data_IF_459488079927
#
_entry.id   IF_459488079927
#
_cell.length_a   1.000
_cell.length_b   1.000
_cell.length_c   1.000
_cell.angle_alpha   90.00
_cell.angle_beta   90.00
_cell.angle_gamma   90.00
#
_symmetry.space_group_name_H-M   'P 1'
#
loop_
_entity.id
_entity.type
_entity.pdbx_description
1 polymer ?
#
# COMPACT_ATOMS: atom_id res chain seq x y z
N UNK A 1 17.64 -48.42 14.33
CA UNK A 1 18.74 -47.54 13.47
C UNK A 1 18.73 -46.33 12.97
N UNK A 2 18.96 -45.01 13.80
CA UNK A 2 18.65 -43.85 13.30
C UNK A 2 19.02 -43.67 12.21
N UNK A 3 18.00 -43.08 11.00
CA UNK A 3 18.50 -42.91 9.54
C UNK A 3 18.62 -41.26 9.99
N UNK A 4 20.06 -40.95 10.34
CA UNK A 4 20.56 -39.92 10.39
C UNK A 4 20.78 -38.84 9.28
N UNK A 5 20.51 -39.75 8.15
CA UNK A 5 20.08 -39.04 6.61
C UNK A 5 18.83 -38.39 6.78
N UNK A 6 17.96 -38.79 7.37
CA UNK A 6 16.72 -37.86 7.19
C UNK A 6 16.32 -36.95 8.54
N UNK A 7 17.12 -37.12 9.56
CA UNK A 7 17.43 -35.89 10.40
C UNK A 7 18.03 -34.77 9.90
N UNK A 8 18.87 -34.96 9.05
CA UNK A 8 19.79 -34.13 8.88
C UNK A 8 19.20 -33.16 7.76
N UNK A 9 18.26 -34.00 6.84
CA UNK A 9 17.69 -33.37 5.73
C UNK A 9 16.26 -32.57 6.35
N UNK A 10 15.71 -32.66 7.67
CA UNK A 10 14.72 -32.42 8.45
C UNK A 10 15.70 -30.61 9.03
N UNK A 11 16.56 -31.15 9.53
CA UNK A 11 17.18 -29.97 10.14
C UNK A 11 17.68 -28.78 9.06
N UNK A 12 18.28 -29.32 8.12
CA UNK A 12 18.25 -28.19 6.57
C UNK A 12 16.99 -28.04 6.48
N UNK A 13 15.85 -28.02 6.28
CA UNK A 13 14.48 -27.84 5.93
C UNK A 13 14.11 -26.92 6.97
N UNK A 14 14.08 -26.69 7.91
CA UNK A 14 14.07 -26.15 9.24
C UNK A 14 15.02 -25.15 9.09
N UNK A 15 16.01 -25.15 9.24
CA UNK A 15 17.20 -23.96 9.13
C UNK A 15 16.47 -22.53 7.44
N UNK A 16 15.77 -23.10 7.21
CA UNK A 16 15.87 -22.66 5.75
C UNK A 16 14.00 -22.10 5.87
N UNK A 17 13.54 -22.03 6.95
CA UNK A 17 12.31 -21.34 7.11
C UNK A 17 12.51 -19.99 8.16
N UNK A 18 13.82 -19.68 8.64
CA UNK A 18 13.87 -19.04 9.72
C UNK A 18 14.57 -17.96 9.30
N UNK A 19 13.71 -17.28 8.03
CA UNK A 19 13.75 -15.60 7.67
C UNK A 19 12.78 -14.94 8.25
N UNK A 20 11.98 -14.71 9.23
CA UNK A 20 11.12 -14.21 9.26
C UNK A 20 11.07 -13.01 10.55
N UNK A 21 12.41 -12.42 9.79
CA UNK A 21 12.54 -11.28 10.78
C UNK A 21 11.48 -9.85 11.00
N UNK A 22 11.09 -10.39 12.34
CA UNK A 22 9.77 -9.62 13.22
C UNK A 22 11.22 -7.93 13.47
N UNK A 23 11.13 -7.38 12.06
CA UNK A 23 12.57 -6.03 12.70
C UNK A 23 11.14 -4.96 12.95
N UNK A 24 11.28 -4.71 14.25
CA UNK A 24 9.81 -3.85 14.82
C UNK A 24 10.33 -2.13 13.79
N UNK A 25 9.75 -1.62 13.10
CA UNK A 25 10.17 -0.72 11.78
C UNK A 25 10.62 0.93 12.74
N UNK A 26 11.73 0.81 13.24
CA UNK A 26 12.35 2.17 14.37
C UNK A 26 11.44 3.28 13.48
N UNK A 27 12.02 3.44 12.17
CA UNK A 27 11.88 4.60 11.75
C UNK A 27 10.73 4.91 10.85
N UNK A 28 10.08 4.05 10.88
CA UNK A 28 8.07 4.23 10.20
C UNK A 28 7.88 4.96 11.55
N UNK A 29 8.12 4.13 12.90
CA UNK A 29 7.57 4.87 13.55
C UNK A 29 7.78 6.30 13.54
N UNK A 30 8.88 6.42 14.21
CA UNK A 30 9.81 7.77 14.23
C UNK A 30 9.00 8.66 13.16
N UNK A 31 8.75 8.03 11.78
CA UNK A 31 8.76 9.38 10.97
C UNK A 31 6.63 9.57 10.94
N UNK A 32 6.15 8.33 11.17
CA UNK A 32 4.56 8.32 11.71
C UNK A 32 4.18 9.44 12.38
N UNK A 33 5.42 9.58 13.61
CA UNK A 33 5.07 10.62 14.50
C UNK A 33 5.34 12.11 14.37
N UNK A 34 6.18 12.41 13.05
CA UNK A 34 6.73 13.20 12.81
C UNK A 34 5.69 13.77 11.82
N UNK A 35 5.51 12.88 10.51
CA UNK A 35 3.80 12.68 9.65
C UNK A 35 2.57 13.47 10.22
N UNK A 36 2.29 12.96 11.60
CA UNK A 36 1.33 13.32 12.40
C UNK A 36 1.59 14.94 13.02
N UNK A 37 2.77 15.50 13.30
CA UNK A 37 2.98 16.37 13.70
C UNK A 37 3.78 17.80 12.53
N UNK A 38 2.72 16.98 11.10
CA UNK A 38 2.73 17.57 10.16
C UNK A 38 4.02 17.92 9.71
N UNK A 39 5.46 17.77 9.76
CA UNK A 39 6.78 17.38 9.76
C UNK A 39 6.65 16.47 8.34
N UNK A 40 5.88 16.75 7.47
CA UNK A 40 6.68 16.19 6.22
C UNK A 40 7.99 15.83 5.24
N UNK A 41 8.92 16.73 5.49
CA UNK A 41 10.15 16.68 5.10
C UNK A 41 11.39 15.40 5.83
N UNK A 42 10.40 15.67 7.27
CA UNK A 42 11.66 14.89 8.57
C UNK A 42 10.94 13.39 8.40
N UNK A 43 9.63 13.76 8.01
CA UNK A 43 8.81 12.44 8.14
C UNK A 43 9.04 11.33 6.51
N UNK A 44 9.07 12.10 5.45
CA UNK A 44 9.54 11.33 4.55
C UNK A 44 10.75 10.67 4.28
N UNK A 45 12.41 11.88 5.20
CA UNK A 45 13.18 11.16 5.02
C UNK A 45 13.24 9.90 6.21
N UNK A 46 12.36 9.88 7.23
CA UNK A 46 12.12 8.71 8.11
C UNK A 46 11.92 7.04 7.47
N UNK A 47 10.40 7.36 6.58
CA UNK A 47 10.06 6.39 5.29
C UNK A 47 11.23 6.45 4.22
N UNK A 48 11.49 7.05 3.83
CA UNK A 48 12.57 6.38 2.79
C UNK A 48 13.48 5.71 3.65
N UNK A 49 14.39 6.05 4.78
CA UNK A 49 15.37 5.18 5.31
C UNK A 49 14.45 3.95 6.17
N UNK A 50 13.59 3.80 6.75
CA UNK A 50 12.81 2.40 6.63
C UNK A 50 12.79 1.82 5.59
N UNK A 51 12.38 2.42 4.56
CA UNK A 51 12.86 1.54 2.87
C UNK A 51 14.26 0.44 2.53
N UNK A 52 14.98 1.64 3.24
CA UNK A 52 16.31 0.97 3.17
C UNK A 52 16.90 -0.19 3.62
N UNK A 53 16.32 0.08 5.04
CA UNK A 53 16.21 -1.24 5.83
C UNK A 53 15.08 -1.94 5.65
N UNK A 54 13.89 -2.38 4.96
CA UNK A 54 12.94 -3.19 4.82
C UNK A 54 12.48 -2.66 3.35
N UNK A 55 13.15 -2.94 2.51
CA UNK A 55 12.54 -2.84 1.13
C UNK A 55 10.79 -3.08 0.96
N UNK A 56 10.48 -4.00 1.81
CA UNK A 56 9.35 -4.59 1.80
C UNK A 56 8.41 -3.37 2.80
N UNK A 57 8.57 -2.49 3.46
CA UNK A 57 8.33 -2.14 4.18
C UNK A 57 6.67 -1.21 3.51
N UNK A 58 5.62 -1.81 3.28
CA UNK A 58 4.51 -1.40 2.61
C UNK A 58 4.05 0.04 2.85
N UNK A 59 3.85 0.54 4.55
CA UNK A 59 3.10 1.19 5.21
C UNK A 59 4.06 2.34 4.63
N UNK A 60 5.72 2.41 4.73
CA UNK A 60 6.28 4.02 4.11
C UNK A 60 6.09 4.33 2.97
N UNK A 61 6.29 3.04 2.28
CA UNK A 61 5.35 3.68 0.87
C UNK A 61 4.14 4.19 0.85
N UNK A 62 3.35 3.45 1.67
CA UNK A 62 1.60 4.47 1.31
C UNK A 62 1.74 5.79 2.10
N UNK A 63 2.67 6.02 3.66
CA UNK A 63 2.86 7.38 4.19
C UNK A 63 3.99 8.11 3.26
N UNK A 64 4.65 7.59 2.15
CA UNK A 64 5.10 8.71 1.28
C UNK A 64 3.96 9.20 0.21
N UNK A 65 3.09 8.45 -0.55
CA UNK A 65 2.28 8.60 -0.92
C UNK A 65 1.51 9.47 -0.54
N UNK A 66 0.91 9.26 0.66
CA UNK A 66 -0.31 10.54 1.65
C UNK A 66 1.26 11.97 1.77
N UNK A 67 1.67 12.00 1.84
CA UNK A 67 2.75 13.27 1.63
C UNK A 67 3.15 13.96 0.19
N UNK A 68 3.26 13.22 -0.79
CA UNK A 68 3.54 13.57 -2.28
C UNK A 68 2.10 14.24 -2.61
N UNK A 69 0.96 13.35 -2.22
CA UNK A 69 -0.24 13.84 -2.28
C UNK A 69 -0.32 15.11 -1.61
N UNK A 70 -0.45 15.59 -0.47
CA UNK A 70 0.06 17.29 0.03
C UNK A 70 0.99 17.69 -0.42
N UNK A 71 2.18 17.33 -1.25
CA UNK A 71 2.83 17.96 -1.97
C UNK A 71 2.47 18.34 -3.17
N UNK A 72 0.86 17.65 -4.29
CA UNK A 72 0.43 17.53 -4.97
C UNK A 72 1.68 17.28 -6.34
N UNK A 73 2.07 16.01 -5.98
CA UNK A 73 3.35 15.43 -6.79
C UNK A 73 2.42 13.94 -7.16
N UNK A 74 1.48 14.11 -8.08
CA UNK A 74 0.96 13.25 -8.70
C UNK A 74 1.89 11.65 -9.22
N UNK A 75 2.94 11.95 -10.00
CA UNK A 75 3.68 11.02 -10.16
C UNK A 75 4.51 10.69 -8.86
N UNK A 76 4.76 11.14 -7.96
CA UNK A 76 5.47 10.25 -6.97
C UNK A 76 4.64 9.84 -5.77
N UNK A 77 3.21 10.45 -5.90
CA UNK A 77 2.49 9.65 -5.27
C UNK A 77 1.62 8.00 -6.03
N UNK A 78 1.48 7.90 -7.52
CA UNK A 78 1.12 7.25 -8.17
C UNK A 78 2.15 5.92 -7.77
N UNK A 79 3.96 6.09 -8.35
CA UNK A 79 4.63 5.33 -8.31
C UNK A 79 4.55 4.54 -6.71
N UNK A 80 4.43 5.84 -5.44
CA UNK A 80 4.74 5.09 -3.99
C UNK A 80 3.45 3.95 -3.91
N UNK A 81 1.57 4.25 -4.71
CA UNK A 81 0.52 3.47 -4.26
C UNK A 81 0.98 2.25 -5.19
N UNK A 82 1.30 2.43 -6.07
CA UNK A 82 1.49 0.98 -7.09
C UNK A 82 2.52 0.48 -6.09
N UNK A 83 3.76 0.78 -5.98
CA UNK A 83 4.49 -0.03 -4.76
C UNK A 83 3.84 -0.79 -3.32
N UNK A 84 3.14 0.11 -2.95
CA UNK A 84 2.15 -0.23 -1.54
C UNK A 84 1.24 -1.83 -1.78
N UNK A 85 0.61 -1.81 -3.05
CA UNK A 85 -0.63 -2.39 -3.64
C UNK A 85 0.35 -3.70 -3.85
N UNK A 86 1.59 -3.43 -4.87
CA UNK A 86 2.25 -4.81 -5.06
C UNK A 86 2.95 -5.77 -3.90
N UNK A 87 3.10 -4.87 -3.01
CA UNK A 87 3.40 -5.40 -1.79
C UNK A 87 2.38 -5.95 -0.78
N UNK A 88 0.77 -4.80 -0.95
CA UNK A 88 0.18 -5.50 0.34
C UNK A 88 -0.94 -4.88 -0.69
N UNK A 89 -1.70 -6.19 -1.48
CA UNK A 89 -2.79 -6.04 -2.71
C UNK A 89 -4.16 -5.97 -1.79
N UNK A 90 -4.55 -6.13 -0.38
CA UNK A 90 -5.52 -6.00 -0.13
C UNK A 90 -5.33 -4.66 1.16
N UNK A 91 -4.68 -3.59 0.74
CA UNK A 91 -4.19 -2.58 1.48
C UNK A 91 -5.73 -1.31 1.53
N UNK A 92 -6.33 -1.07 1.89
CA UNK A 92 -7.64 -0.24 1.30
C UNK A 92 -7.63 1.09 1.22
N UNK A 93 -6.88 1.40 1.96
CA UNK A 93 -6.24 2.76 2.02
C UNK A 93 -5.60 3.49 0.38
N UNK A 94 -5.22 2.28 -0.04
CA UNK A 94 -4.15 2.42 -0.69
C UNK A 94 -4.66 2.27 -2.19
N UNK A 95 -5.63 1.47 -2.34
CA UNK A 95 -6.86 1.06 -3.37
C UNK A 95 -7.51 2.42 -3.41
N UNK A 96 -8.41 3.34 -2.33
CA UNK A 96 -8.77 4.31 -2.60
C UNK A 96 -8.37 5.40 -2.95
N UNK A 97 -7.04 5.83 -2.65
CA UNK A 97 -5.98 6.72 -3.11
C UNK A 97 -5.77 6.70 -4.41
N UNK A 98 -5.74 5.18 -4.64
CA UNK A 98 -5.50 5.02 -6.53
C UNK A 98 -7.19 5.13 -6.95
N UNK A 99 -7.88 5.02 -6.61
CA UNK A 99 -9.28 5.32 -7.56
C UNK A 99 -9.61 6.80 -7.39
N UNK A 100 -9.12 7.48 -6.71
CA UNK A 100 -9.30 9.17 -6.65
C UNK A 100 -8.30 9.38 -7.71
N UNK A 101 -6.94 9.29 -7.49
CA UNK A 101 -6.28 9.45 -8.81
C UNK A 101 -6.58 9.20 -10.19
N UNK A 102 -6.80 7.70 -10.43
CA UNK A 102 -8.01 7.56 -11.64
C UNK A 102 -9.21 8.42 -12.01
N UNK A 103 -9.93 8.82 -11.26
CA UNK A 103 -11.17 9.39 -11.21
C UNK A 103 -10.44 11.01 -11.95
N UNK A 104 -9.14 11.74 -11.29
CA UNK A 104 -8.77 12.75 -11.40
C UNK A 104 -7.86 12.99 -12.75
N UNK A 105 -8.00 11.80 -13.27
CA UNK A 105 -7.27 11.51 -14.56
C UNK A 105 -8.36 11.07 -15.14
N UNK A 106 -9.29 10.95 -15.32
CA UNK A 106 -10.40 10.15 -16.01
C UNK A 106 -10.52 9.35 -16.55
N UNK A 107 -9.95 8.09 -15.88
CA UNK A 107 -9.52 6.64 -16.17
C UNK A 107 -10.47 6.18 -15.43
N UNK A 108 -11.59 6.13 -16.27
CA UNK A 108 -12.73 5.38 -15.42
C UNK A 108 -13.13 3.92 -15.09
N UNK A 109 -11.88 2.72 -16.49
CA UNK A 109 -11.53 1.45 -16.35
C UNK A 109 -11.39 1.11 -15.59
N UNK A 110 -10.07 1.92 -14.72
CA UNK A 110 -8.79 1.79 -13.69
C UNK A 110 -9.62 1.82 -12.34
N UNK A 111 -10.38 2.93 -12.00
CA UNK A 111 -11.74 3.21 -11.10
C UNK A 111 -12.11 1.79 -11.09
N UNK A 112 -12.90 1.64 -12.17
CA UNK A 112 -13.97 0.23 -12.14
C UNK A 112 -13.30 -0.88 -11.43
N UNK A 113 -11.85 -1.65 -12.35
CA UNK A 113 -11.26 -2.63 -11.70
C UNK A 113 -10.44 -2.43 -10.39
N UNK A 114 -10.49 -0.90 -9.82
CA UNK A 114 -9.72 -1.09 -8.38
C UNK A 114 -10.87 -0.73 -7.31
N UNK A 115 -12.11 -0.43 -7.85
CA UNK A 115 -13.49 -0.72 -7.39
C UNK A 115 -13.71 -2.83 -6.70
N UNK A 116 -13.69 -3.23 -7.74
CA UNK A 116 -13.83 -4.33 -8.06
C UNK A 116 -12.93 -5.20 -7.23
N UNK A 117 -11.59 -4.92 -6.79
CA UNK A 117 -10.58 -5.52 -6.26
C UNK A 117 -10.74 -4.66 -4.94
N UNK A 118 -11.02 -3.82 -4.38
CA UNK A 118 -11.39 -2.86 -3.12
C UNK A 118 -13.05 -3.83 -2.67
N UNK A 119 -13.83 -3.93 -3.52
CA UNK A 119 -15.07 -4.70 -2.92
C UNK A 119 -15.00 -5.83 -2.35
N UNK A 120 -13.62 -6.61 -2.70
CA UNK A 120 -13.62 -7.87 -2.57
C UNK A 120 -12.85 -8.13 -1.09
N UNK A 121 -11.99 -7.44 -0.95
CA UNK A 121 -10.92 -7.28 0.10
C UNK A 121 -11.60 -5.92 1.19
N UNK A 122 -12.14 -5.01 0.86
CA UNK A 122 -12.86 -4.09 2.03
C UNK A 122 -12.92 -4.71 3.58
N UNK A 123 -12.77 -3.85 4.44
CA UNK A 123 -13.56 -4.43 5.95
C UNK A 123 -13.78 -3.30 6.91
N UNK A 124 -12.93 -2.04 6.15
CA UNK A 124 -12.87 -0.88 7.51
C UNK A 124 -13.38 -0.27 6.38
N UNK A 125 -12.83 0.45 5.08
CA UNK A 125 -13.33 1.99 4.31
C UNK A 125 -14.25 1.20 2.99
N UNK A 126 -14.89 0.21 3.30
CA UNK A 126 -16.11 0.03 2.50
C UNK A 126 -16.87 1.30 2.38
N UNK A 127 -17.09 2.06 2.87
CA UNK A 127 -18.38 2.93 2.43
C UNK A 127 -17.50 4.14 1.46
N UNK A 128 -16.30 4.49 1.90
CA UNK A 128 -15.86 5.47 1.29
C UNK A 128 -15.95 5.20 -0.48
N UNK A 129 -15.93 3.98 -0.99
CA UNK A 129 -15.71 3.25 -1.89
C UNK A 129 -16.97 4.14 -2.71
N UNK A 130 -18.16 4.13 -1.86
CA UNK A 130 -19.61 4.29 -2.07
C UNK A 130 -19.68 6.15 -2.85
N UNK A 131 -19.31 6.81 -2.30
CA UNK A 131 -18.49 8.23 -2.95
C UNK A 131 -17.95 8.29 -3.71
N UNK A 132 -17.03 8.03 -3.85
CA UNK A 132 -16.12 7.28 -5.73
C UNK A 132 -16.77 7.24 -6.37
N UNK A 133 -17.79 6.31 -6.42
CA UNK A 133 -18.78 5.54 -7.17
C UNK A 133 -19.91 6.07 -7.60
N UNK A 134 -20.45 7.29 -7.03
CA UNK A 134 -21.25 8.31 -6.87
C UNK A 134 -20.66 9.41 -8.00
N UNK A 135 -19.60 9.63 -7.34
CA UNK A 135 -18.81 10.87 -8.45
C UNK A 135 -18.51 10.44 -9.77
N UNK A 136 -18.30 8.81 -9.86
CA UNK A 136 -17.48 8.49 -11.41
C UNK A 136 -19.24 8.46 -12.14
N UNK A 137 -21.05 8.05 -11.68
CA UNK A 137 -21.35 7.86 -12.47
C UNK A 137 -22.14 9.46 -12.58
N UNK A 138 -21.86 10.46 -12.37
CA UNK A 138 -22.20 11.77 -12.36
C UNK A 138 -21.11 12.14 -13.39
N UNK A 139 -19.42 11.67 -13.53
CA UNK A 139 -18.82 12.15 -14.80
C UNK A 139 -19.41 11.64 -16.24
N UNK A 140 -19.61 9.80 -15.89
CA UNK A 140 -19.71 9.41 -16.71
C UNK A 140 -20.65 9.99 -17.66
N UNK A 141 -21.07 10.44 -19.25
CA UNK A 141 -22.14 9.90 -19.57
C UNK A 141 -23.15 9.18 -19.93
N UNK A 142 -24.15 9.71 -19.61
CA UNK A 142 -25.45 8.38 -19.11
C UNK A 142 -25.42 7.96 -20.88
N UNK A 143 -24.84 7.09 -21.02
CA UNK A 143 -25.32 6.19 -22.29
C UNK A 143 -26.49 5.96 -22.37
N UNK A 144 -27.52 7.15 -22.97
CA UNK A 144 -28.90 7.11 -23.40
C UNK A 144 -29.05 6.25 -24.60
N UNK A 145 -29.05 4.70 -24.39
CA UNK A 145 -29.27 4.01 -25.57
C UNK A 145 -30.52 3.18 -25.48
#
# INVERSE_FOLDING_TARGET
MINYKKILLTLILVVSFNSISYAQDKYFNEGLKLFNEEKYEDAKFLFERSIVFDPKASNSYLYLAKIYEFEKDIKNEEKNLETTLLLEPNNEEALLMSMRIALEKTNYDKVKSLSETFSRVCAKLCKEKDEILETLKNLEPKNES
#
